data_IF_307215245060
#
_entry.id   IF_307215245060
#
_cell.length_a   1.000
_cell.length_b   1.000
_cell.length_c   1.000
_cell.angle_alpha   90.00
_cell.angle_beta   90.00
_cell.angle_gamma   90.00
#
_symmetry.space_group_name_H-M   'P 1'
#
loop_
_entity.id
_entity.type
_entity.pdbx_description
1 polymer ?
#
# COMPACT_ATOMS: atom_id res chain seq x y z
N UNK A 1 -11.05 -1.04 -5.29
CA UNK A 1 -10.57 -0.58 -6.86
C UNK A 1 -9.83 -1.40 -7.11
N UNK A 2 -9.40 -2.04 -8.34
CA UNK A 2 -8.39 -2.50 -9.18
C UNK A 2 -8.31 -1.66 -10.46
N UNK A 3 -6.74 -1.65 -10.30
CA UNK A 3 -5.90 -0.10 -10.92
C UNK A 3 -4.68 -1.32 -11.44
N UNK A 4 -3.91 -0.73 -12.19
CA UNK A 4 -2.85 -1.08 -12.46
C UNK A 4 -2.11 -0.05 -13.10
N UNK A 5 -0.91 0.04 -13.20
CA UNK A 5 0.36 0.70 -14.06
C UNK A 5 1.49 0.38 -14.75
N UNK A 6 1.85 1.22 -15.89
CA UNK A 6 2.87 0.58 -17.39
C UNK A 6 3.88 -0.18 -15.58
N UNK A 7 4.18 -1.28 -16.43
CA UNK A 7 5.20 -1.93 -15.45
C UNK A 7 5.06 -3.14 -14.69
N UNK A 8 3.70 -3.11 -13.91
CA UNK A 8 2.68 -3.91 -13.56
C UNK A 8 3.33 -4.70 -12.16
N UNK A 9 4.42 -4.48 -11.30
CA UNK A 9 5.47 -5.14 -10.62
C UNK A 9 4.44 -5.01 -8.84
N UNK A 10 3.95 -4.24 -9.02
CA UNK A 10 3.29 -3.77 -7.11
C UNK A 10 2.41 -2.44 -7.61
N UNK A 11 1.97 -2.37 -6.12
CA UNK A 11 1.48 -1.06 -5.65
C UNK A 11 2.51 0.46 -5.82
N UNK A 12 2.15 1.48 -6.49
CA UNK A 12 2.73 2.65 -6.60
C UNK A 12 2.57 3.53 -5.28
N UNK A 13 3.86 4.31 -5.47
CA UNK A 13 3.77 5.41 -4.12
C UNK A 13 2.03 6.08 -4.29
N UNK A 14 1.32 6.71 -5.55
CA UNK A 14 0.37 7.23 -5.68
C UNK A 14 -0.75 6.32 -5.29
N UNK A 15 -0.49 4.79 -5.74
CA UNK A 15 -1.53 4.10 -5.40
C UNK A 15 -1.95 4.20 -4.02
N UNK A 16 -1.03 3.81 -2.85
CA UNK A 16 -0.57 4.28 -1.41
C UNK A 16 -1.73 5.50 -0.89
N UNK A 17 -0.91 6.64 -1.72
CA UNK A 17 -1.37 7.82 -1.37
C UNK A 17 -2.77 8.13 -1.60
N UNK A 18 -3.43 7.41 -2.75
CA UNK A 18 -5.01 7.39 -3.12
C UNK A 18 -5.78 6.82 -1.54
N UNK A 19 -5.09 5.67 -1.62
CA UNK A 19 -5.66 4.59 -0.51
C UNK A 19 -6.00 5.34 0.95
N UNK A 20 -4.52 5.84 1.21
CA UNK A 20 -4.39 6.29 2.33
C UNK A 20 -5.62 7.76 2.94
N UNK A 21 -5.52 8.34 1.53
CA UNK A 21 -6.29 9.81 1.92
C UNK A 21 -7.53 9.68 1.82
N UNK A 22 -7.99 8.99 0.74
CA UNK A 22 -9.81 8.53 0.56
C UNK A 22 -10.63 7.45 1.19
N UNK A 23 -11.01 7.97 2.72
CA UNK A 23 -11.88 7.56 3.22
C UNK A 23 -12.95 6.04 2.88
N UNK A 24 -13.31 6.45 1.47
CA UNK A 24 -14.50 5.87 1.24
C UNK A 24 -13.70 4.16 -0.07
N UNK A 25 -12.36 4.66 -0.23
CA UNK A 25 -11.58 3.40 -0.33
C UNK A 25 -11.47 2.54 0.73
N UNK A 26 -11.98 1.35 0.58
CA UNK A 26 -11.54 0.09 1.81
C UNK A 26 -11.01 -0.71 1.55
N UNK A 27 -10.61 -1.02 0.13
CA UNK A 27 -9.69 -2.13 -0.50
C UNK A 27 -9.44 -1.65 -2.08
N UNK A 28 -8.36 -1.84 -2.37
CA UNK A 28 -7.34 -1.81 -3.43
C UNK A 28 -6.87 -3.17 -4.20
N UNK A 29 -6.69 -3.14 -4.71
CA UNK A 29 -6.30 -4.71 -5.59
C UNK A 29 -5.60 -4.06 -7.05
N UNK A 30 -4.28 -5.03 -7.39
CA UNK A 30 -3.77 -4.93 -8.57
C UNK A 30 -3.35 -6.52 -8.98
N UNK A 31 -3.16 -6.44 -9.98
CA UNK A 31 -2.66 -7.95 -10.97
C UNK A 31 -1.18 -7.10 -11.13
N UNK A 32 -0.06 -8.02 -10.80
CA UNK A 32 0.63 -8.04 -11.72
C UNK A 32 1.24 -8.32 -12.94
N UNK A 33 2.25 -8.20 -13.16
CA UNK A 33 2.61 -8.43 -14.77
C UNK A 33 2.85 -10.01 -14.77
N UNK A 34 3.10 -10.92 -13.74
CA UNK A 34 3.37 -12.16 -13.45
C UNK A 34 1.93 -13.01 -13.14
N UNK A 35 0.47 -11.77 -13.14
CA UNK A 35 -0.50 -12.36 -12.90
C UNK A 35 -1.03 -12.69 -11.37
N UNK A 36 0.12 -12.43 -10.45
CA UNK A 36 -0.46 -12.24 -8.84
C UNK A 36 -1.56 -10.88 -8.66
N UNK A 37 -2.15 -11.70 -7.69
CA UNK A 37 -3.25 -10.15 -7.27
C UNK A 37 -3.00 -10.03 -5.92
N UNK A 38 -2.91 -8.98 -5.90
CA UNK A 38 -2.34 -8.12 -4.69
C UNK A 38 -3.57 -7.29 -3.79
N UNK A 39 -3.68 -7.34 -3.06
CA UNK A 39 -4.91 -6.66 -2.23
C UNK A 39 -4.51 -6.17 -0.97
N UNK A 40 -4.63 -4.77 -0.55
CA UNK A 40 -5.06 -4.00 0.66
C UNK A 40 -5.80 -3.36 1.03
N UNK A 41 -6.46 -3.80 2.14
CA UNK A 41 -7.57 -3.65 2.57
C UNK A 41 -7.48 -2.92 3.89
N UNK A 42 -8.13 -1.55 4.12
CA UNK A 42 -8.37 -1.23 5.45
C UNK A 42 -8.84 -2.07 6.81
N UNK A 43 -8.28 -1.87 7.70
CA UNK A 43 -8.42 -2.85 8.78
C UNK A 43 -9.17 -1.50 9.56
N UNK A 44 -10.44 -2.21 11.12
CA UNK A 44 -10.74 -1.50 11.59
C UNK A 44 -10.21 -0.03 12.30
N UNK A 45 -8.71 -0.87 12.73
CA UNK A 45 -7.79 0.01 13.29
C UNK A 45 -7.26 1.51 12.21
N UNK A 46 -7.31 1.45 10.84
CA UNK A 46 -6.82 1.74 10.23
C UNK A 46 -7.33 3.67 10.58
N UNK A 47 -6.24 4.34 10.49
CA UNK A 47 -6.49 5.93 10.36
C UNK A 47 -5.83 6.51 9.61
N UNK A 48 -6.28 7.36 8.76
CA UNK A 48 -5.10 7.87 7.55
C UNK A 48 -4.30 9.00 7.90
N UNK A 49 -4.34 9.48 8.84
CA UNK A 49 -3.53 10.38 9.18
C UNK A 49 -2.30 9.89 10.03
N UNK A 50 -2.59 8.83 10.84
CA UNK A 50 -1.59 8.07 11.25
C UNK A 50 -0.66 7.13 10.49
N UNK A 51 -1.26 6.55 9.84
CA UNK A 51 -0.68 5.73 8.20
C UNK A 51 0.82 7.04 7.53
N UNK A 52 -0.21 7.86 7.11
CA UNK A 52 0.59 9.00 6.81
C UNK A 52 2.19 9.66 7.67
N UNK A 53 1.78 10.17 8.46
CA UNK A 53 2.69 9.85 9.52
C UNK A 53 3.79 8.61 9.77
N UNK A 54 3.14 7.76 9.78
CA UNK A 54 4.16 6.49 10.03
C UNK A 54 5.08 6.41 8.65
N UNK A 55 4.67 6.53 7.30
CA UNK A 55 4.54 6.38 6.22
C UNK A 55 5.86 7.63 5.63
N UNK A 56 5.68 8.83 6.00
CA UNK A 56 6.57 9.68 6.37
C UNK A 56 8.04 9.70 6.96
N UNK A 57 7.69 9.13 7.97
CA UNK A 57 8.72 8.41 8.86
C UNK A 57 9.53 7.24 8.60
N UNK A 58 8.90 6.54 7.67
CA UNK A 58 9.54 4.94 7.59
C UNK A 58 10.34 5.97 5.87
N UNK A 59 10.49 6.76 5.26
CA UNK A 59 10.81 6.97 4.09
C UNK A 59 11.76 8.51 4.26
N UNK A 60 12.20 8.73 5.30
CA UNK A 60 12.90 9.91 5.54
C UNK A 60 14.30 9.70 5.47
N UNK A 61 14.99 8.88 5.06
CA UNK A 61 16.08 8.47 5.17
C UNK A 61 15.92 7.38 3.54
N UNK A 62 14.82 7.68 2.77
CA UNK A 62 14.84 6.56 1.17
C UNK A 62 14.82 7.94 0.56
N UNK A 63 15.98 8.05 -0.69
CA UNK A 63 16.29 8.93 -1.48
C UNK A 63 15.04 8.35 -2.60
N UNK A 64 15.25 7.38 -3.08
CA UNK A 64 14.55 6.88 -4.50
C UNK A 64 13.72 5.60 -3.46
N UNK A 65 12.24 5.98 -3.61
CA UNK A 65 11.74 5.10 -3.39
C UNK A 65 11.39 3.74 -4.64
N UNK A 66 11.39 2.51 -3.96
CA UNK A 66 11.16 1.38 -5.62
C UNK A 66 9.90 0.48 -4.98
N UNK A 67 9.92 -0.50 -5.62
CA UNK A 67 8.84 -1.80 -5.22
C UNK A 67 9.26 -2.46 -4.13
N UNK A 68 10.55 -2.81 -3.81
CA UNK A 68 11.02 -3.28 -2.79
C UNK A 68 10.54 -2.52 -1.21
N UNK A 69 10.79 -1.36 -1.22
CA UNK A 69 10.71 -0.50 -0.30
C UNK A 69 9.06 -0.47 0.42
N UNK A 70 8.14 -0.64 -1.33
CA UNK A 70 6.75 -0.73 -0.98
C UNK A 70 6.46 -1.93 -0.47
N UNK A 71 6.65 -2.81 -0.73
CA UNK A 71 6.58 -4.27 -0.33
C UNK A 71 7.01 -4.05 0.94
N UNK A 72 7.90 -3.57 1.81
CA UNK A 72 8.56 -3.60 3.03
C UNK A 72 7.43 -2.94 3.84
N UNK A 73 7.12 -1.77 3.33
CA UNK A 73 5.95 -0.93 4.00
C UNK A 73 4.69 -1.44 4.44
N UNK A 74 3.81 -2.33 3.42
CA UNK A 74 2.80 -3.24 3.32
C UNK A 74 3.01 -3.86 4.34
N UNK A 75 4.12 -5.03 4.56
CA UNK A 75 4.06 -6.23 5.54
C UNK A 75 4.61 -5.30 7.00
N UNK A 76 4.93 -3.90 6.93
CA UNK A 76 5.11 -3.53 8.21
C UNK A 76 3.25 -2.80 8.65
N UNK A 77 2.61 -1.95 7.84
CA UNK A 77 1.50 -1.63 7.91
C UNK A 77 0.19 -2.92 8.26
N UNK A 78 0.83 -4.02 7.83
CA UNK A 78 0.25 -5.52 8.23
C UNK A 78 0.37 -5.94 9.71
N UNK A 79 1.61 -5.59 9.92
CA UNK A 79 1.94 -6.31 11.22
C UNK A 79 1.62 -5.81 12.10
N UNK A 80 1.17 -4.53 12.40
CA UNK A 80 0.75 -3.42 13.13
C UNK A 80 -0.43 -3.48 13.02
N UNK A 81 -1.51 -4.35 12.20
CA UNK A 81 -2.89 -4.55 12.04
C UNK A 81 -3.44 -2.95 11.45
N UNK A 82 -2.60 -2.32 11.05
CA UNK A 82 -3.41 -0.85 9.82
C UNK A 82 -4.20 -1.07 8.74
N UNK A 83 -3.80 -2.34 8.17
CA UNK A 83 -4.06 -3.33 6.57
C UNK A 83 -4.30 -4.64 6.91
N UNK A 84 -4.91 -5.23 6.27
CA UNK A 84 -5.00 -6.52 5.66
C UNK A 84 -4.45 -6.67 3.93
N UNK A 85 -3.51 -7.45 4.25
CA UNK A 85 -2.28 -7.70 3.23
C UNK A 85 -2.41 -8.91 2.54
N UNK A 86 -2.90 -9.36 0.91
CA UNK A 86 -2.86 -10.59 0.97
C UNK A 86 -2.63 -10.50 -0.37
N UNK A 87 -1.76 -11.67 -0.88
CA UNK A 87 -1.13 -12.28 -2.66
C UNK A 87 -1.86 -12.97 -3.03
N UNK A 88 -2.42 -13.36 -4.07
CA UNK A 88 -2.77 -14.18 -4.75
C UNK A 88 -1.96 -14.32 -6.30
#
# INVERSE_FOLDING_TARGET
MLHNHPGQSGFSEYDLFTFFKHPSIKSMTIVTNKGQVKFITKSNRFHGKIVSKFCAKYFTHINIINDSHIEKLLKKLYSINMIKYKVR
#
